data_IF_516217682710
#
_entry.id   IF_516217682710
#
_cell.length_a   1.000
_cell.length_b   1.000
_cell.length_c   1.000
_cell.angle_alpha   90.00
_cell.angle_beta   90.00
_cell.angle_gamma   90.00
#
_symmetry.space_group_name_H-M   'P 1'
#
loop_
_entity.id
_entity.type
_entity.pdbx_description
1 polymer ?
#
# COMPACT_ATOMS: atom_id res chain seq x y z
N UNK A 1 -13.81 -9.40 4.07
CA UNK A 1 -13.60 -8.24 3.46
C UNK A 1 -11.78 -8.57 2.81
N UNK A 2 -11.65 -8.21 1.60
CA UNK A 2 -10.05 -8.40 1.29
C UNK A 2 -9.20 -7.01 1.11
N UNK A 3 -8.22 -7.06 1.38
CA UNK A 3 -6.63 -5.67 0.57
C UNK A 3 -7.24 -5.72 -1.17
N UNK A 4 -7.64 -4.58 -1.93
CA UNK A 4 -7.73 -4.60 -3.51
C UNK A 4 -6.37 -4.69 -3.96
N UNK A 5 -5.32 -4.65 -3.47
CA UNK A 5 -4.33 -4.37 -4.06
C UNK A 5 -2.84 -5.17 -3.32
N UNK A 6 -3.13 -6.37 -2.52
CA UNK A 6 -2.37 -6.88 -1.59
C UNK A 6 -0.93 -7.53 -2.53
N UNK A 7 -0.97 -7.62 -3.77
CA UNK A 7 -0.21 -8.56 -4.13
C UNK A 7 0.88 -6.85 -4.68
N UNK A 8 0.21 -6.19 -5.29
CA UNK A 8 0.81 -4.69 -5.60
C UNK A 8 2.20 -4.14 -4.49
N UNK A 9 1.30 -4.12 -3.04
CA UNK A 9 1.80 -3.92 -2.02
C UNK A 9 3.16 -4.47 -1.71
N UNK A 10 3.16 -5.31 -1.84
CA UNK A 10 4.27 -6.26 -1.34
C UNK A 10 5.04 -6.36 -2.50
N UNK A 11 4.74 -6.36 -3.75
CA UNK A 11 6.02 -5.58 -5.06
C UNK A 11 6.72 -4.58 -4.85
N UNK A 12 6.19 -3.61 -4.33
CA UNK A 12 6.06 -2.36 -3.99
C UNK A 12 7.21 -2.23 -2.92
N UNK A 13 7.19 -2.60 -1.57
CA UNK A 13 8.16 -2.79 -0.72
C UNK A 13 9.12 -3.88 -1.32
N UNK A 14 8.95 -4.59 -1.92
CA UNK A 14 10.38 -5.27 -2.34
C UNK A 14 11.26 -4.71 -3.42
N UNK A 15 10.26 -3.62 -4.47
CA UNK A 15 11.45 -2.91 -5.34
C UNK A 15 12.03 -1.72 -4.55
N UNK A 16 11.62 -1.30 -3.72
CA UNK A 16 12.05 0.12 -2.52
C UNK A 16 13.06 -0.85 -1.84
N UNK A 17 12.86 -1.35 -1.19
CA UNK A 17 14.08 -2.07 -0.40
C UNK A 17 15.56 -2.92 -1.28
N UNK A 18 15.16 -3.33 -2.45
CA UNK A 18 15.85 -3.91 -3.56
C UNK A 18 16.71 -3.06 -4.46
N UNK A 19 15.50 -2.64 -5.26
CA UNK A 19 15.92 -1.98 -6.42
C UNK A 19 15.43 -0.43 -6.30
N UNK A 20 16.20 0.67 -5.02
CA UNK A 20 15.72 1.46 -4.70
C UNK A 20 16.22 2.68 -5.87
N UNK A 21 17.00 2.47 -6.42
CA UNK A 21 18.19 3.32 -7.49
C UNK A 21 16.97 3.25 -8.91
N UNK A 22 16.13 2.28 -8.87
CA UNK A 22 15.24 2.29 -10.36
C UNK A 22 13.51 2.82 -9.68
N UNK A 23 13.58 3.46 -8.24
CA UNK A 23 12.46 3.63 -7.77
C UNK A 23 12.77 5.38 -7.78
N UNK A 24 11.31 5.95 -8.70
CA UNK A 24 11.88 7.39 -9.10
C UNK A 24 10.52 7.99 -7.42
N UNK A 25 10.66 9.15 -7.10
CA UNK A 25 10.09 10.17 -6.31
C UNK A 25 8.71 10.26 -6.79
N UNK A 26 8.38 10.59 -8.43
CA UNK A 26 7.17 10.80 -8.58
C UNK A 26 6.57 9.48 -8.18
N UNK A 27 6.68 8.52 -8.71
CA UNK A 27 6.21 6.86 -8.55
C UNK A 27 5.57 7.23 -6.81
N UNK A 28 6.58 7.46 -6.14
CA UNK A 28 6.32 7.56 -4.06
C UNK A 28 5.59 7.99 -4.15
N UNK A 29 5.77 9.25 -4.47
CA UNK A 29 4.72 10.28 -4.25
C UNK A 29 3.29 10.10 -4.76
N UNK A 30 3.26 9.60 -5.66
CA UNK A 30 1.81 8.90 -6.10
C UNK A 30 1.40 7.74 -5.29
N UNK A 31 2.31 6.73 -4.75
CA UNK A 31 1.98 5.79 -4.04
C UNK A 31 1.04 6.17 -2.46
N UNK A 32 2.15 7.65 -1.80
CA UNK A 32 1.98 8.28 -0.58
C UNK A 32 0.59 8.58 -0.84
N UNK A 33 0.11 9.74 -1.69
CA UNK A 33 -1.31 10.65 -2.30
C UNK A 33 -2.07 9.46 -2.11
N UNK A 34 -1.84 8.41 -3.17
CA UNK A 34 -3.67 7.98 -3.90
C UNK A 34 -3.35 6.39 -2.98
N UNK A 35 -2.70 5.78 -2.94
CA UNK A 35 -2.65 4.25 -2.45
C UNK A 35 -2.94 4.07 -1.31
N UNK A 36 -1.80 4.57 -0.54
CA UNK A 36 -1.58 4.62 1.06
C UNK A 36 -2.86 5.15 1.88
N UNK A 37 -3.67 6.12 1.47
CA UNK A 37 -4.76 6.19 2.25
C UNK A 37 -6.34 5.69 1.69
N UNK A 38 -6.22 4.77 0.56
CA UNK A 38 -7.17 3.82 0.75
C UNK A 38 -6.89 2.72 1.26
N UNK A 39 -5.49 2.23 1.55
CA UNK A 39 -4.82 1.11 2.01
C UNK A 39 -5.53 1.01 3.75
N UNK A 40 -5.04 2.13 3.81
CA UNK A 40 -5.78 2.79 5.18
C UNK A 40 -6.84 2.62 5.73
N UNK A 41 -8.07 2.96 4.93
CA UNK A 41 -8.99 2.75 5.09
C UNK A 41 -9.87 1.31 5.00
N UNK A 42 -9.38 0.68 3.92
CA UNK A 42 -9.52 -0.58 3.91
C UNK A 42 -8.95 -1.86 5.39
N UNK A 43 -7.69 -1.08 5.83
CA UNK A 43 -7.29 -1.98 7.74
C UNK A 43 -8.07 -1.19 8.61
N UNK A 44 -8.69 0.32 8.60
CA UNK A 44 -9.24 0.15 9.55
C UNK A 44 -11.02 -0.20 9.06
N UNK A 45 -11.69 -0.66 8.28
CA UNK A 45 -13.06 -1.05 8.23
C UNK A 45 -12.78 -2.92 8.53
N UNK A 46 -11.63 -3.29 8.01
CA UNK A 46 -10.85 -4.73 8.29
C UNK A 46 -11.42 -4.54 9.97
N UNK A 47 -10.35 -3.81 10.72
CA UNK A 47 -10.28 -3.87 12.53
C UNK A 47 -11.72 -3.28 13.06
N UNK A 48 -12.62 -2.82 12.26
CA UNK A 48 -13.94 -2.34 12.72
C UNK A 48 -15.10 -3.42 12.66
N UNK A 49 -14.31 -4.48 11.58
CA UNK A 49 -15.70 -6.42 11.37
C UNK A 49 -14.98 -6.62 12.35
N UNK A 50 -13.47 -6.75 13.00
CA UNK A 50 -13.41 -7.89 13.77
C UNK A 50 -13.49 -7.61 15.32
N UNK A 51 -13.80 -6.20 15.64
CA UNK A 51 -14.44 -5.89 16.95
C UNK A 51 -15.92 -6.28 17.00
N UNK A 52 -16.62 -7.16 16.77
CA UNK A 52 -17.63 -7.26 16.28
C UNK A 52 -18.31 -8.94 16.69
#
# INVERSE_FOLDING_TARGET
>A
MEISNARAIIATRNRVIHDYAAVTDDVMWKIVINDLPKLKAEIETLMAEETQ
#
